data_IF_898770073609
#
_entry.id   IF_898770073609
#
_cell.length_a   1.000
_cell.length_b   1.000
_cell.length_c   1.000
_cell.angle_alpha   90.00
_cell.angle_beta   90.00
_cell.angle_gamma   90.00
#
_symmetry.space_group_name_H-M   'P 1'
#
loop_
_entity.id
_entity.type
_entity.pdbx_description
1 polymer ?
#
# COMPACT_ATOMS: atom_id res chain seq x y z
N UNK A 1 -9.77 -21.18 -18.01
CA UNK A 1 -8.56 -21.81 -18.08
C UNK A 1 -7.96 -21.54 -19.59
N UNK A 2 -9.74 -21.93 -20.55
CA UNK A 2 -9.45 -21.18 -22.15
C UNK A 2 -8.93 -19.87 -22.68
N UNK A 3 -9.56 -18.55 -21.84
CA UNK A 3 -9.31 -17.23 -22.07
C UNK A 3 -7.81 -17.08 -21.61
N UNK A 4 -7.74 -17.66 -20.80
CA UNK A 4 -5.99 -17.40 -20.24
C UNK A 4 -4.91 -18.07 -21.32
N UNK A 5 -5.02 -19.71 -21.84
CA UNK A 5 -4.16 -19.77 -22.73
C UNK A 5 -4.52 -18.94 -24.73
N UNK A 6 -5.97 -18.50 -24.59
CA UNK A 6 -5.99 -17.24 -25.98
C UNK A 6 -5.03 -16.33 -25.59
N UNK A 7 -5.31 -16.18 -24.50
CA UNK A 7 -3.84 -14.37 -24.39
C UNK A 7 -2.84 -14.06 -24.30
N UNK A 8 -2.80 -15.88 -23.70
CA UNK A 8 -1.13 -15.79 -23.77
C UNK A 8 0.36 -15.36 -24.55
N UNK A 9 -0.33 -15.36 -25.53
CA UNK A 9 0.43 -14.99 -26.74
C UNK A 9 1.11 -13.74 -26.81
N UNK A 10 -0.30 -12.53 -26.78
CA UNK A 10 -1.04 -11.19 -26.99
C UNK A 10 0.00 -10.60 -25.62
N UNK A 11 0.24 -11.58 -24.65
CA UNK A 11 0.01 -10.43 -23.44
C UNK A 11 1.21 -11.36 -22.40
N UNK A 12 2.21 -12.21 -23.45
CA UNK A 12 3.36 -12.48 -22.49
C UNK A 12 4.13 -11.62 -21.86
N UNK A 13 4.80 -12.07 -20.68
CA UNK A 13 5.58 -10.88 -19.90
C UNK A 13 5.34 -9.59 -20.10
N UNK A 14 4.18 -8.85 -19.93
CA UNK A 14 3.45 -7.53 -20.32
C UNK A 14 3.03 -7.57 -19.43
N UNK A 15 2.19 -8.24 -18.26
CA UNK A 15 1.64 -7.81 -17.29
C UNK A 15 2.68 -7.49 -15.98
N UNK A 16 1.86 -6.44 -15.79
CA UNK A 16 2.74 -5.90 -14.67
C UNK A 16 2.79 -6.41 -13.00
N UNK A 17 0.84 -6.31 -12.79
CA UNK A 17 0.81 -6.90 -12.06
C UNK A 17 -0.95 -8.15 -11.95
N UNK A 18 -0.76 -8.99 -11.63
CA UNK A 18 -2.08 -10.02 -11.42
C UNK A 18 -2.61 -9.70 -9.93
N UNK A 19 -3.42 -9.70 -9.96
CA UNK A 19 -4.21 -9.85 -8.84
C UNK A 19 -5.69 -10.00 -8.59
N UNK A 20 -5.81 -11.50 -8.42
CA UNK A 20 -6.90 -12.30 -7.89
C UNK A 20 -7.63 -12.80 -6.74
N UNK A 21 -8.47 -12.83 -6.90
CA UNK A 21 -9.35 -13.88 -5.80
C UNK A 21 -10.34 -14.84 -6.14
N UNK A 22 -9.60 -15.89 -5.74
CA UNK A 22 -10.13 -17.44 -6.51
C UNK A 22 -11.13 -17.77 -5.63
N UNK A 23 -11.66 -18.71 -5.72
CA UNK A 23 -12.87 -19.38 -4.66
C UNK A 23 -12.08 -19.95 -4.15
N UNK A 24 -12.44 -19.65 -2.25
CA UNK A 24 -11.99 -20.26 -1.06
C UNK A 24 -12.50 -21.20 -0.35
N UNK A 25 -12.86 -22.20 -1.42
CA UNK A 25 -13.44 -23.45 -0.94
C UNK A 25 -14.05 -23.65 -0.05
N UNK A 26 -15.27 -22.80 0.56
CA UNK A 26 -15.83 -22.61 1.78
C UNK A 26 -16.97 -23.80 1.76
N UNK A 27 -17.31 -24.34 0.94
CA UNK A 27 -18.29 -25.60 0.54
C UNK A 27 -20.15 -24.56 1.06
N UNK A 28 -20.12 -23.45 0.73
CA UNK A 28 -21.32 -22.79 0.66
C UNK A 28 -21.60 -22.21 -0.51
N UNK A 29 -23.01 -23.77 -0.82
CA UNK A 29 -23.36 -23.40 -2.03
C UNK A 29 -24.12 -21.88 -2.53
N UNK A 30 -24.04 -21.10 -1.72
CA UNK A 30 -24.87 -19.58 -2.39
C UNK A 30 -24.13 -18.71 -3.34
N UNK A 31 -22.52 -18.91 -3.72
CA UNK A 31 -21.91 -18.42 -4.72
C UNK A 31 -22.82 -18.61 -6.43
N UNK A 32 -22.22 -18.12 -7.19
CA UNK A 32 -22.67 -17.85 -8.42
C UNK A 32 -21.57 -18.93 -9.29
N UNK A 33 -20.16 -19.09 -8.79
CA UNK A 33 -19.33 -20.17 -8.94
C UNK A 33 -19.14 -21.39 -8.11
N UNK A 34 -18.39 -22.60 -8.67
CA UNK A 34 -18.49 -23.37 -7.88
C UNK A 34 -17.57 -23.13 -6.66
N UNK A 35 -17.86 -23.65 -5.51
CA UNK A 35 -17.11 -23.12 -3.91
C UNK A 35 -17.38 -24.46 -3.21
N UNK A 36 -17.08 -25.52 -3.51
CA UNK A 36 -17.34 -27.06 -2.91
C UNK A 36 -16.25 -28.06 -4.05
N UNK A 37 -14.81 -27.75 -3.61
CA UNK A 37 -14.14 -28.81 -4.54
C UNK A 37 -13.71 -29.43 -3.39
N UNK A 38 -12.99 -30.80 -3.89
CA UNK A 38 -11.91 -31.43 -3.16
C UNK A 38 -11.06 -31.12 -3.30
N UNK A 39 -10.09 -31.37 -2.01
CA UNK A 39 -8.82 -30.10 -1.80
C UNK A 39 -7.45 -30.53 -3.41
N UNK A 40 -7.75 -31.53 -3.86
CA UNK A 40 -7.14 -31.80 -5.05
C UNK A 40 -7.32 -31.59 -6.46
N UNK A 41 -8.70 -31.34 -6.48
CA UNK A 41 -9.61 -30.62 -7.44
C UNK A 41 -9.29 -29.21 -7.79
N UNK A 42 -9.38 -28.56 -6.22
CA UNK A 42 -8.92 -27.28 -5.81
C UNK A 42 -7.48 -26.92 -7.03
N UNK A 43 -6.56 -27.50 -5.75
CA UNK A 43 -5.26 -27.47 -6.32
C UNK A 43 -5.36 -27.68 -7.45
N UNK A 44 -5.67 -28.73 -8.01
CA UNK A 44 -4.96 -28.88 -9.65
C UNK A 44 -5.89 -27.82 -10.40
N UNK A 45 -7.03 -27.32 -10.06
CA UNK A 45 -7.73 -25.70 -10.83
C UNK A 45 -6.49 -24.62 -10.82
N UNK A 46 -6.25 -24.56 -9.20
CA UNK A 46 -5.49 -23.38 -9.34
C UNK A 46 -4.07 -23.28 -9.97
N UNK A 47 -3.31 -24.68 -9.48
CA UNK A 47 -1.88 -25.18 -10.40
C UNK A 47 -1.67 -24.74 -11.90
N UNK A 48 -2.81 -25.15 -12.62
CA UNK A 48 -2.72 -24.86 -14.13
C UNK A 48 -3.28 -23.40 -14.44
N UNK A 49 -4.15 -22.49 -13.43
CA UNK A 49 -4.25 -21.43 -13.69
C UNK A 49 -2.51 -19.98 -13.40
N UNK A 50 -2.53 -20.62 -11.99
CA UNK A 50 -1.22 -19.87 -11.61
C UNK A 50 0.36 -20.29 -12.72
N UNK A 51 0.44 -21.36 -13.15
CA UNK A 51 1.23 -21.52 -14.19
C UNK A 51 1.21 -20.44 -14.98
N UNK A 52 -0.13 -20.47 -16.06
CA UNK A 52 -0.63 -19.67 -16.92
C UNK A 52 -0.10 -18.01 -16.42
N UNK A 53 -0.23 -17.94 -15.24
CA UNK A 53 -0.55 -16.69 -14.75
C UNK A 53 1.48 -15.94 -14.80
N UNK A 54 2.22 -17.11 -14.56
CA UNK A 54 3.88 -16.97 -14.69
C UNK A 54 4.11 -16.50 -15.47
N UNK A 55 3.30 -16.89 -16.77
CA UNK A 55 3.86 -17.07 -18.20
C UNK A 55 3.11 -15.31 -18.71
N UNK A 56 2.40 -14.44 -18.38
CA UNK A 56 2.15 -13.35 -18.10
C UNK A 56 3.06 -12.16 -17.53
N UNK A 57 3.30 -12.15 -16.28
CA UNK A 57 4.47 -11.97 -15.72
C UNK A 57 5.56 -11.19 -16.12
N UNK A 58 6.22 -10.33 -16.29
CA UNK A 58 7.30 -9.37 -16.46
C UNK A 58 8.07 -9.98 -15.20
N UNK A 59 9.64 -10.16 -15.49
CA UNK A 59 10.62 -10.37 -14.38
C UNK A 59 10.12 -9.23 -13.26
N UNK A 60 9.61 -7.68 -13.66
CA UNK A 60 9.62 -6.80 -12.41
C UNK A 60 8.21 -6.53 -11.80
N UNK A 61 7.44 -7.76 -12.25
CA UNK A 61 5.97 -8.04 -11.88
C UNK A 61 5.64 -8.74 -10.81
N UNK A 62 4.49 -8.64 -10.09
CA UNK A 62 3.59 -9.23 -8.73
C UNK A 62 2.69 -9.84 -9.21
N UNK A 63 2.27 -11.27 -8.39
CA UNK A 63 1.07 -11.71 -8.03
C UNK A 63 0.66 -10.99 -6.70
N UNK A 64 -0.85 -11.09 -6.63
CA UNK A 64 -1.62 -11.05 -5.52
C UNK A 64 -2.91 -12.13 -5.52
N UNK A 65 -2.96 -12.67 -4.35
CA UNK A 65 -3.87 -13.63 -4.25
C UNK A 65 -4.54 -13.49 -2.72
N UNK A 66 -5.68 -13.23 -3.47
CA UNK A 66 -6.58 -13.51 -1.77
C UNK A 66 -7.15 -14.85 -1.51
N UNK A 67 -6.75 -14.84 -0.30
CA UNK A 67 -7.33 -15.94 0.44
C UNK A 67 -8.12 -15.97 2.00
N UNK A 68 -8.90 -16.68 2.18
CA UNK A 68 -9.58 -17.05 3.62
C UNK A 68 -8.78 -18.14 4.45
N UNK A 69 -9.09 -18.41 5.32
CA UNK A 69 -8.83 -19.50 6.38
C UNK A 69 -8.77 -20.88 5.57
N UNK A 70 -9.67 -20.95 4.98
CA UNK A 70 -9.97 -22.45 4.59
C UNK A 70 -9.13 -23.05 3.14
N UNK A 71 -8.08 -22.26 2.75
CA UNK A 71 -7.02 -22.55 1.71
C UNK A 71 -6.14 -21.79 1.70
N UNK A 72 -5.70 -21.01 2.75
CA UNK A 72 -4.51 -20.37 2.49
C UNK A 72 -3.31 -21.01 3.07
N UNK A 73 -3.21 -22.18 3.60
CA UNK A 73 -1.90 -23.15 3.41
C UNK A 73 -1.63 -24.03 2.52
N UNK A 74 -3.22 -24.12 1.87
CA UNK A 74 -1.98 -24.63 0.32
C UNK A 74 -2.13 -23.70 -0.55
N UNK A 75 -2.62 -22.71 -0.66
CA UNK A 75 -2.86 -21.81 -1.60
C UNK A 75 -1.10 -21.10 -1.17
N UNK A 76 -0.13 -21.11 -0.13
CA UNK A 76 0.99 -20.51 0.09
C UNK A 76 2.17 -21.51 -0.46
N UNK A 77 1.65 -22.90 -0.49
CA UNK A 77 2.73 -24.18 -0.65
C UNK A 77 2.42 -24.20 -2.59
N UNK A 78 1.52 -23.98 -2.87
CA UNK A 78 1.02 -23.69 -4.25
C UNK A 78 2.14 -22.44 -4.95
N UNK A 79 1.49 -21.65 -4.53
CA UNK A 79 2.54 -20.17 -4.70
C UNK A 79 3.95 -20.41 -5.17
N UNK A 80 4.55 -21.23 -3.55
CA UNK A 80 5.44 -21.18 -3.38
C UNK A 80 6.62 -22.22 -4.61
N UNK A 81 5.56 -23.60 -5.14
CA UNK A 81 5.80 -23.95 -5.78
C UNK A 81 5.96 -23.66 -7.22
N UNK A 82 5.07 -22.57 -7.61
CA UNK A 82 4.87 -22.22 -9.02
C UNK A 82 5.63 -20.90 -9.02
N UNK A 83 5.36 -19.82 -8.00
CA UNK A 83 6.91 -18.73 -8.24
C UNK A 83 8.00 -19.05 -7.91
N UNK A 84 8.05 -19.94 -7.10
CA UNK A 84 9.22 -19.84 -6.34
C UNK A 84 9.74 -19.64 -4.78
N UNK A 85 10.10 -19.88 -3.79
CA UNK A 85 9.79 -20.02 -2.32
C UNK A 85 10.77 -18.43 -2.19
N UNK A 86 12.04 -18.03 -3.16
CA UNK A 86 12.75 -16.95 -2.55
C UNK A 86 11.92 -15.81 -3.74
N UNK A 87 10.88 -15.76 -4.14
CA UNK A 87 10.08 -14.78 -4.70
C UNK A 87 8.72 -14.48 -4.02
N UNK A 88 9.30 -14.69 -2.38
CA UNK A 88 7.70 -14.69 -1.69
C UNK A 88 8.05 -13.35 -0.74
N UNK A 89 7.31 -11.81 -1.43
CA UNK A 89 7.45 -10.75 -0.68
C UNK A 89 6.49 -10.71 0.36
N UNK A 90 6.15 -11.83 1.24
CA UNK A 90 5.13 -11.61 2.45
C UNK A 90 3.81 -11.63 2.29
N UNK A 91 2.77 -12.17 3.47
CA UNK A 91 1.54 -12.33 3.33
C UNK A 91 1.12 -10.88 4.08
N UNK A 92 0.33 -10.71 3.42
CA UNK A 92 -0.66 -9.40 4.37
C UNK A 92 -1.84 -9.71 4.68
N UNK A 93 -2.39 -9.56 5.87
CA UNK A 93 -3.18 -9.90 6.56
C UNK A 93 -4.70 -8.62 6.79
N UNK A 94 -5.30 -8.76 5.67
CA UNK A 94 -6.67 -7.44 5.75
C UNK A 94 -7.93 -8.10 6.76
N UNK A 95 -7.50 -7.24 7.81
CA UNK A 95 -8.52 -6.98 9.10
C UNK A 95 -9.95 -6.49 8.66
N UNK A 96 -10.47 -6.91 8.69
CA UNK A 96 -12.09 -6.79 8.09
C UNK A 96 -12.81 -6.06 9.20
N UNK A 97 -12.90 -6.49 10.74
CA UNK A 97 -13.31 -6.08 12.02
C UNK A 97 -14.52 -6.60 11.76
N UNK A 98 -15.12 -7.94 10.94
CA UNK A 98 -16.36 -8.34 11.07
C UNK A 98 -16.14 -9.87 11.30
N UNK A 99 -16.20 -9.89 13.05
CA UNK A 99 -16.40 -11.18 13.42
C UNK A 99 -17.76 -12.19 12.61
N UNK A 100 -17.38 -13.62 12.44
CA UNK A 100 -18.46 -14.57 11.82
C UNK A 100 -19.17 -14.80 13.16
N UNK A 101 -20.31 -14.83 13.43
CA UNK A 101 -21.38 -14.99 14.72
C UNK A 101 -20.94 -15.99 15.42
N UNK A 102 -21.44 -17.30 14.24
CA UNK A 102 -21.90 -18.25 14.37
C UNK A 102 -20.65 -19.13 14.12
N UNK A 103 -19.48 -19.04 14.78
CA UNK A 103 -18.04 -19.53 14.68
C UNK A 103 -18.01 -21.11 15.76
N UNK A 104 -18.20 -22.27 16.02
CA UNK A 104 -17.91 -23.06 16.73
C UNK A 104 -16.63 -22.93 17.56
N UNK A 105 -15.61 -22.00 16.52
CA UNK A 105 -14.13 -22.32 17.22
C UNK A 105 -13.90 -20.54 17.37
N UNK A 106 -12.43 -20.53 16.92
CA UNK A 106 -11.52 -18.93 16.87
C UNK A 106 -12.95 -18.28 15.37
N UNK A 107 -13.46 -17.06 16.10
CA UNK A 107 -13.61 -16.69 14.63
C UNK A 107 -12.83 -15.90 14.00
N UNK A 108 -12.86 -15.90 12.81
CA UNK A 108 -11.97 -15.48 12.00
C UNK A 108 -12.46 -13.75 11.35
N UNK A 109 -11.77 -12.82 11.50
CA UNK A 109 -11.81 -11.63 11.24
C UNK A 109 -11.09 -11.01 10.16
N UNK A 110 -10.14 -11.76 9.32
CA UNK A 110 -9.59 -11.13 8.61
C UNK A 110 -9.34 -11.97 7.25
N UNK A 111 -8.91 -11.84 6.31
CA UNK A 111 -8.43 -12.74 4.98
C UNK A 111 -7.15 -12.16 4.98
N UNK A 112 -6.38 -13.06 3.59
CA UNK A 112 -5.23 -12.91 3.15
C UNK A 112 -4.60 -12.22 2.51
N UNK A 113 -3.28 -11.79 1.87
CA UNK A 113 -3.35 -11.78 0.37
C UNK A 113 -1.73 -12.10 0.12
N UNK A 114 -1.88 -12.93 0.11
CA UNK A 114 -0.72 -13.70 -0.70
C UNK A 114 0.37 -13.27 -1.81
N UNK A 115 1.24 -12.32 -1.52
CA UNK A 115 2.31 -11.58 -2.45
C UNK A 115 3.81 -12.53 -2.78
N UNK A 116 3.81 -12.48 -4.13
CA UNK A 116 4.52 -13.12 -4.64
C UNK A 116 5.30 -12.07 -5.85
N UNK A 117 6.82 -11.95 -6.41
CA UNK A 117 7.14 -11.29 -7.05
C UNK A 117 7.15 -12.63 -7.88
N UNK A 118 7.44 -12.22 -9.19
CA UNK A 118 8.32 -12.96 -10.63
C UNK A 118 9.32 -13.61 -10.56
N UNK A 119 10.23 -12.40 -10.23
CA UNK A 119 11.58 -12.45 -9.69
C UNK A 119 12.14 -11.15 -8.65
N UNK A 120 12.20 -11.57 -7.51
CA UNK A 120 12.06 -10.53 -6.68
C UNK A 120 13.42 -9.79 -6.22
N UNK A 121 14.61 -10.45 -6.82
CA UNK A 121 15.82 -9.36 -7.38
C UNK A 121 15.65 -8.32 -8.14
N UNK A 122 15.23 -8.49 -9.41
CA UNK A 122 14.69 -7.89 -10.42
C UNK A 122 13.85 -6.49 -10.07
N UNK A 123 12.52 -7.41 -9.52
CA UNK A 123 11.67 -6.48 -8.58
C UNK A 123 11.85 -5.68 -7.63
N UNK A 124 13.45 -5.40 -6.87
CA UNK A 124 13.75 -4.87 -6.05
C UNK A 124 14.90 -3.61 -6.56
N UNK A 125 15.22 -4.17 -8.09
CA UNK A 125 15.90 -2.76 -8.27
C UNK A 125 15.12 -1.52 -8.78
N UNK A 126 13.87 -1.84 -9.16
CA UNK A 126 13.48 -0.68 -9.73
C UNK A 126 12.25 -0.25 -8.68
N UNK A 127 11.56 -1.44 -7.44
CA UNK A 127 10.36 -1.12 -6.88
C UNK A 127 10.58 -1.18 -5.53
N UNK A 128 10.62 -0.62 -4.68
CA UNK A 128 10.14 -0.13 -3.45
C UNK A 128 9.29 -0.86 -2.74
N UNK A 129 8.69 -2.25 -2.61
CA UNK A 129 7.72 -2.62 -1.88
C UNK A 129 7.44 -1.97 -0.97
N UNK A 130 6.69 -0.35 -1.33
CA UNK A 130 6.21 0.72 -0.18
C UNK A 130 4.96 0.81 -1.06
N UNK A 131 4.01 1.67 -0.30
CA UNK A 131 2.77 2.02 -0.15
C UNK A 131 2.90 3.84 -0.30
N UNK A 132 2.07 4.71 -1.09
CA UNK A 132 1.97 6.62 -0.67
C UNK A 132 1.17 6.23 1.37
N UNK A 133 2.22 7.66 1.48
CA UNK A 133 1.40 7.36 3.13
C UNK A 133 0.05 8.30 2.55
N UNK A 134 -1.39 7.50 3.34
CA UNK A 134 -2.70 7.62 2.69
C UNK A 134 -2.73 9.46 3.74
N UNK A 135 -2.61 10.38 4.44
CA UNK A 135 -2.82 11.18 4.63
C UNK A 135 -1.31 12.23 4.43
N UNK A 136 -0.77 11.42 3.56
CA UNK A 136 0.63 13.02 3.34
C UNK A 136 0.46 13.79 2.68
N UNK A 137 -0.62 13.83 1.31
CA UNK A 137 -0.97 14.93 0.94
C UNK A 137 -1.83 16.08 1.61
N UNK A 138 -3.11 15.65 2.74
CA UNK A 138 -3.40 16.34 3.54
C UNK A 138 -2.78 16.94 4.56
N UNK A 139 -1.79 16.57 5.07
CA UNK A 139 -0.61 17.11 6.10
C UNK A 139 -0.02 17.90 5.03
N UNK A 140 0.19 18.16 3.91
CA UNK A 140 1.03 18.80 2.85
C UNK A 140 0.11 20.12 2.78
N UNK A 141 -1.14 19.94 2.56
CA UNK A 141 -2.25 20.59 2.09
C UNK A 141 -2.31 21.81 3.54
N UNK A 142 -2.61 21.15 4.40
CA UNK A 142 -3.00 21.85 6.03
C UNK A 142 -2.02 22.62 6.11
N UNK A 143 -0.69 22.00 5.90
CA UNK A 143 0.99 23.04 6.37
C UNK A 143 0.75 24.40 5.48
N UNK A 144 0.73 24.07 4.26
CA UNK A 144 0.61 25.07 3.36
C UNK A 144 -0.59 26.13 3.67
N UNK A 145 -1.91 25.55 3.75
CA UNK A 145 -2.82 26.49 4.30
C UNK A 145 -2.71 27.03 5.11
N UNK A 146 -1.98 26.94 6.37
CA UNK A 146 -1.51 27.67 7.64
C UNK A 146 -0.45 28.59 7.80
N UNK A 147 0.53 27.85 6.67
CA UNK A 147 1.70 28.59 6.04
C UNK A 147 1.37 30.17 5.46
N UNK A 148 0.43 29.94 4.61
CA UNK A 148 0.00 30.93 3.28
C UNK A 148 -0.32 32.08 4.46
N UNK A 149 -0.63 32.05 5.85
CA UNK A 149 -1.27 32.96 6.72
C UNK A 149 -0.05 33.66 7.33
N UNK A 150 1.13 33.41 7.24
CA UNK A 150 2.42 33.82 8.07
C UNK A 150 2.36 35.10 8.07
N UNK A 151 2.80 35.72 9.31
CA UNK A 151 2.70 37.76 9.01
C UNK A 151 3.28 37.79 10.31
N UNK A 152 3.49 38.80 10.37
CA UNK A 152 3.92 40.16 12.23
C UNK A 152 3.18 39.46 13.07
N UNK A 153 1.78 39.08 12.95
CA UNK A 153 1.08 38.89 14.11
C UNK A 153 1.00 37.35 13.97
N UNK A 154 0.69 36.51 12.92
CA UNK A 154 0.75 35.44 12.95
C UNK A 154 2.05 34.46 13.14
N UNK A 155 2.83 33.91 13.73
CA UNK A 155 4.03 34.11 14.22
C UNK A 155 4.37 32.14 13.07
N UNK A 156 5.56 31.74 13.45
CA UNK A 156 5.93 30.26 12.70
C UNK A 156 5.13 29.72 14.04
N UNK A 157 5.36 30.08 14.92
CA UNK A 157 4.99 29.34 16.47
C UNK A 157 3.77 28.81 16.64
N UNK A 158 3.34 30.01 16.21
CA UNK A 158 1.29 29.88 16.20
C UNK A 158 0.65 29.15 15.16
N UNK A 159 1.67 29.35 13.88
CA UNK A 159 1.51 28.28 13.11
C UNK A 159 2.00 26.65 13.44
N UNK A 160 3.13 26.31 14.40
CA UNK A 160 3.35 25.38 14.71
C UNK A 160 2.08 24.77 15.88
N UNK A 161 1.76 25.70 16.50
CA UNK A 161 0.94 25.16 17.88
C UNK A 161 -0.38 24.82 16.80
N UNK A 162 -1.15 25.89 16.37
CA UNK A 162 -2.27 25.21 15.10
C UNK A 162 -2.11 24.09 14.40
N UNK A 163 -0.83 23.81 13.93
CA UNK A 163 -0.69 22.65 13.46
C UNK A 163 -0.64 21.31 13.75
N UNK A 164 0.25 21.17 14.90
CA UNK A 164 0.32 20.22 16.15
C UNK A 164 -1.73 20.09 16.56
N UNK A 165 -2.22 20.67 17.30
CA UNK A 165 -3.64 20.57 17.31
C UNK A 165 -4.18 20.24 16.37
N UNK A 166 -4.43 20.76 15.20
CA UNK A 166 -4.77 20.08 13.99
C UNK A 166 -4.48 18.60 14.05
N UNK A 167 -3.29 17.90 13.73
CA UNK A 167 -2.64 17.19 13.55
C UNK A 167 -3.19 15.74 14.81
N UNK A 168 -3.45 16.25 15.43
CA UNK A 168 -3.59 14.91 16.57
C UNK A 168 -5.30 15.09 16.57
N UNK A 169 -6.04 16.05 16.24
CA UNK A 169 -7.30 15.88 16.16
C UNK A 169 -7.88 15.41 15.28
N UNK A 170 -7.32 14.75 14.08
CA UNK A 170 -7.72 13.75 13.02
C UNK A 170 -7.57 12.43 13.58
N UNK A 171 -9.43 12.21 12.68
CA UNK A 171 -9.36 10.86 13.05
C UNK A 171 -8.77 9.33 12.18
N UNK A 172 -8.26 8.60 12.36
CA UNK A 172 -7.60 7.95 11.76
C UNK A 172 -6.16 8.16 11.03
N UNK A 173 -5.83 8.74 11.51
CA UNK A 173 -4.12 8.89 11.32
C UNK A 173 -3.33 7.92 11.88
N UNK A 174 -2.20 7.73 11.41
CA UNK A 174 -1.45 6.11 12.49
C UNK A 174 -0.62 7.41 12.97
N UNK A 175 -0.07 6.72 14.01
CA UNK A 175 1.22 7.21 14.97
C UNK A 175 2.56 7.70 14.37
N UNK A 176 2.54 7.37 13.12
CA UNK A 176 4.04 7.74 12.42
C UNK A 176 3.34 8.46 11.30
N UNK A 177 2.29 9.19 10.97
CA UNK A 177 2.01 10.34 10.23
C UNK A 177 1.62 11.83 11.45
N UNK A 178 1.00 11.17 12.56
CA UNK A 178 0.98 12.28 13.50
C UNK A 178 2.63 12.95 14.09
N UNK A 179 3.75 12.46 13.87
CA UNK A 179 4.99 12.86 14.46
C UNK A 179 5.51 13.58 13.10
N UNK A 180 4.95 13.75 11.98
CA UNK A 180 5.00 15.21 11.14
C UNK A 180 4.23 16.29 11.93
N UNK A 181 4.54 16.59 12.99
CA UNK A 181 4.12 17.36 14.11
C UNK A 181 4.79 18.82 13.21
N UNK A 182 5.34 19.19 12.67
CA UNK A 182 6.58 20.73 12.48
C UNK A 182 6.26 20.73 11.12
N UNK A 183 6.11 22.39 11.01
CA UNK A 183 6.36 22.88 10.03
C UNK A 183 8.39 24.11 10.27
N UNK A 184 8.89 24.18 9.24
CA UNK A 184 10.05 25.06 9.23
C UNK A 184 9.88 26.28 8.50
N UNK A 185 10.81 27.04 8.66
CA UNK A 185 11.13 28.66 7.79
C UNK A 185 10.62 28.84 6.52
N UNK A 186 10.67 27.52 5.84
CA UNK A 186 10.65 26.97 4.31
C UNK A 186 8.59 27.22 3.69
N UNK A 187 8.01 26.39 5.08
CA UNK A 187 6.96 25.92 5.13
C UNK A 187 7.14 24.29 4.82
N UNK A 188 7.98 23.95 5.08
CA UNK A 188 8.34 22.14 4.90
C UNK A 188 7.66 21.51 6.32
N UNK A 189 6.78 20.38 5.91
CA UNK A 189 6.71 19.70 7.23
C UNK A 189 7.59 18.36 7.16
N UNK A 190 8.24 18.37 8.59
CA UNK A 190 8.82 17.46 9.22
C UNK A 190 8.70 16.78 10.34
N UNK A 191 9.52 15.67 10.64
CA UNK A 191 9.40 15.58 12.10
C UNK A 191 10.52 15.32 12.70
N UNK A 192 11.21 15.16 13.93
CA UNK A 192 12.87 15.44 14.45
C UNK A 192 12.48 13.63 14.63
N UNK A 193 13.96 13.33 14.51
CA UNK A 193 14.38 11.70 13.77
C UNK A 193 15.40 11.74 15.41
N UNK A 194 15.76 10.76 15.94
CA UNK A 194 16.85 10.67 16.31
C UNK A 194 18.31 10.10 15.66
N UNK A 195 19.32 10.59 15.37
CA UNK A 195 20.39 9.99 14.79
C UNK A 195 21.32 9.02 15.23
N UNK A 196 20.71 8.32 16.54
CA UNK A 196 21.59 7.45 17.18
C UNK A 196 22.26 6.10 16.29
N UNK A 197 23.35 5.40 16.72
CA UNK A 197 23.07 4.15 15.95
C UNK A 197 22.46 3.28 16.72
N UNK A 198 21.56 2.64 15.48
CA UNK A 198 20.74 1.69 16.30
C UNK A 198 20.90 0.50 16.81
N UNK A 199 21.98 -0.08 16.33
CA UNK A 199 22.51 -1.69 16.33
C UNK A 199 23.49 -1.27 17.78
N UNK A 200 23.34 -2.68 18.85
CA UNK A 200 23.68 -3.03 19.99
C UNK A 200 24.89 -3.09 20.05
N UNK A 201 25.56 -3.20 19.23
CA UNK A 201 27.51 -2.61 19.01
C UNK A 201 27.70 -1.53 18.67
N UNK A 202 28.53 -1.09 19.44
CA UNK A 202 29.19 0.41 18.69
C UNK A 202 29.14 0.46 17.29
N UNK A 203 28.93 2.01 16.67
CA UNK A 203 29.25 2.01 15.40
C UNK A 203 30.64 2.66 15.67
N UNK A 204 31.16 2.24 14.40
CA UNK A 204 33.13 3.00 13.64
C UNK A 204 33.46 4.00 14.15
N UNK A 205 34.70 4.12 14.54
CA UNK A 205 35.26 4.67 15.17
C UNK A 205 35.02 6.49 14.82
N UNK A 206 34.53 6.37 13.68
CA UNK A 206 34.79 8.06 12.72
C UNK A 206 33.30 8.25 13.29
N UNK A 207 32.08 7.51 13.54
CA UNK A 207 30.91 7.83 13.54
C UNK A 207 30.64 9.10 15.08
N UNK A 208 32.22 8.77 15.79
CA UNK A 208 31.93 9.69 16.72
C UNK A 208 32.37 11.13 16.61
N UNK A 209 32.51 11.50 15.72
CA UNK A 209 32.48 13.13 15.31
C UNK A 209 31.79 14.01 15.62
N UNK A 210 31.61 14.62 17.09
CA UNK A 210 31.00 15.91 17.45
C UNK A 210 30.57 16.88 16.25
N UNK A 211 28.92 17.41 15.90
CA UNK A 211 28.73 18.32 15.17
C UNK A 211 29.24 19.63 15.81
N UNK A 212 28.96 20.81 15.08
CA UNK A 212 29.57 22.01 15.88
C UNK A 212 28.19 22.66 16.18
N UNK A 213 28.11 23.16 16.87
CA UNK A 213 26.36 23.48 17.36
C UNK A 213 26.95 25.29 16.70
N UNK A 214 26.03 25.47 15.59
CA UNK A 214 25.85 26.76 14.09
C UNK A 214 26.16 27.96 14.95
N UNK A 215 25.53 28.40 16.19
CA UNK A 215 25.43 29.86 17.19
C UNK A 215 26.56 29.53 17.93
N UNK A 216 26.97 28.88 18.48
CA UNK A 216 27.75 28.93 19.85
C UNK A 216 29.21 28.25 19.57
N UNK A 217 29.54 27.51 18.12
CA UNK A 217 30.69 26.84 17.51
C UNK A 217 31.02 26.23 19.00
N UNK A 218 30.56 25.55 19.96
CA UNK A 218 30.74 24.42 20.39
C UNK A 218 29.95 22.63 19.98
N UNK A 219 31.08 22.06 20.45
CA UNK A 219 30.68 20.21 19.84
C UNK A 219 29.32 20.00 20.84
N UNK A 220 28.64 19.88 20.20
CA UNK A 220 27.17 18.94 20.75
C UNK A 220 27.67 17.81 20.75
N UNK A 221 26.52 17.03 21.83
CA UNK A 221 27.02 15.66 22.43
C UNK A 221 26.54 14.97 21.20
N UNK A 222 27.49 13.41 21.19
CA UNK A 222 27.20 12.70 20.50
C UNK A 222 26.62 11.56 20.95
N UNK A 223 25.73 10.44 20.55
CA UNK A 223 25.26 9.50 21.04
C UNK A 223 26.08 8.58 21.40
N UNK A 224 25.68 7.73 22.94
CA UNK A 224 26.65 6.68 23.17
C UNK A 224 27.11 5.87 22.85
N UNK A 225 26.44 5.09 21.37
CA UNK A 225 26.75 4.48 20.50
C UNK A 225 27.45 4.91 19.07
N UNK A 226 27.53 6.10 18.91
CA UNK A 226 27.43 7.00 18.11
C UNK A 226 26.23 7.15 16.97
N UNK A 227 26.83 7.96 15.47
CA UNK A 227 25.78 8.27 15.03
C UNK A 227 25.83 7.38 13.70
N UNK A 228 24.06 7.49 13.26
CA UNK A 228 23.52 6.87 12.28
C UNK A 228 24.78 6.07 11.31
N UNK A 229 24.57 7.56 10.70
CA UNK A 229 25.13 8.02 9.36
C UNK A 229 27.10 8.38 9.84
N UNK A 230 27.83 7.95 8.74
CA UNK A 230 29.09 8.38 8.33
C UNK A 230 29.37 10.25 8.36
N UNK A 231 30.09 10.11 8.39
CA UNK A 231 30.71 11.63 8.31
C UNK A 231 30.13 12.66 7.12
N UNK A 232 30.16 11.82 6.15
CA UNK A 232 29.81 12.14 4.70
C UNK A 232 28.70 12.79 4.73
N UNK A 233 27.84 11.59 4.98
CA UNK A 233 26.27 11.92 5.19
C UNK A 233 26.05 13.19 6.01
N UNK A 234 26.82 13.11 7.47
CA UNK A 234 26.08 13.85 8.45
C UNK A 234 26.51 15.45 7.75
N UNK A 235 27.23 15.73 7.23
CA UNK A 235 28.01 16.99 6.38
C UNK A 235 26.65 17.11 5.45
N UNK A 236 26.07 16.44 4.36
CA UNK A 236 25.50 16.87 3.47
C UNK A 236 23.93 17.25 3.95
N UNK A 237 23.49 16.53 5.48
CA UNK A 237 22.20 16.37 6.27
C UNK A 237 22.56 18.31 6.84
N UNK A 238 24.18 18.84 7.56
CA UNK A 238 23.71 20.09 7.75
C UNK A 238 24.03 20.97 6.56
N UNK A 239 24.44 20.54 5.34
CA UNK A 239 24.41 21.63 4.17
C UNK A 239 23.15 21.81 3.59
N UNK A 240 22.30 20.70 3.79
CA UNK A 240 20.70 20.96 3.42
C UNK A 240 20.02 21.64 4.20
N UNK A 241 20.81 21.27 5.47
CA UNK A 241 19.93 22.24 6.52
C UNK A 241 18.66 21.17 7.49
N UNK A 242 19.28 20.03 7.61
CA UNK A 242 18.28 18.71 7.59
C UNK A 242 18.97 18.58 8.97
N UNK A 243 20.04 18.90 10.05
CA UNK A 243 19.96 18.52 11.23
C UNK A 243 19.33 19.89 12.03
N UNK A 244 18.73 19.49 12.84
CA UNK A 244 17.88 20.17 14.19
C UNK A 244 18.41 20.52 15.46
N UNK A 245 19.79 21.56 15.60
CA UNK A 245 20.33 21.51 16.70
C UNK A 245 19.14 22.33 17.96
N UNK A 246 19.64 22.23 19.12
CA UNK A 246 19.11 22.80 20.40
C UNK A 246 19.16 24.39 19.99
N UNK A 247 18.84 24.97 21.34
CA UNK A 247 19.09 26.57 21.80
C UNK A 247 20.15 26.79 21.62
N UNK A 248 21.00 25.72 22.46
CA UNK A 248 22.77 26.11 22.82
C UNK A 248 23.07 24.30 22.44
N UNK A 249 24.45 24.46 22.72
CA UNK A 249 25.25 22.52 22.17
C UNK A 249 24.77 22.18 23.46
N UNK A 250 24.67 21.76 24.48
CA UNK A 250 23.98 21.04 25.11
C UNK A 250 23.27 20.25 24.71
N UNK A 251 21.92 20.50 23.94
CA UNK A 251 21.04 19.18 23.36
C UNK A 251 21.91 18.26 22.52
N UNK A 252 21.50 16.95 22.38
CA UNK A 252 22.31 16.38 21.07
C UNK A 252 21.25 16.72 19.68
N UNK A 253 21.54 17.13 18.67
CA UNK A 253 20.87 17.14 17.64
C UNK A 253 20.31 16.28 17.15
N UNK A 254 19.06 16.43 16.64
CA UNK A 254 18.46 15.26 15.71
C UNK A 254 18.04 15.39 14.08
N UNK A 255 17.60 14.53 13.35
CA UNK A 255 17.11 14.50 11.60
C UNK A 255 15.83 15.53 11.71
N UNK A 256 15.81 16.60 11.19
CA UNK A 256 14.71 16.70 10.35
C UNK A 256 14.38 15.60 9.14
N UNK A 257 13.25 14.96 9.63
CA UNK A 257 12.74 14.24 8.46
C UNK A 257 11.42 14.67 7.81
N UNK A 258 12.07 15.25 6.74
CA UNK A 258 11.06 16.09 5.74
C UNK A 258 10.12 14.89 5.21
N UNK A 259 8.50 15.44 5.22
CA UNK A 259 7.44 14.78 4.66
C UNK A 259 7.54 14.31 3.21
N UNK A 260 7.64 15.71 2.18
CA UNK A 260 7.67 15.58 1.07
C UNK A 260 8.54 14.75 0.38
N UNK A 261 10.15 14.30 1.42
CA UNK A 261 11.17 13.77 0.97
C UNK A 261 10.69 11.78 1.19
N UNK A 262 9.80 11.78 1.99
CA UNK A 262 9.22 10.21 2.26
C UNK A 262 7.92 10.38 2.55
N UNK A 263 7.13 10.64 1.29
CA UNK A 263 5.81 10.52 1.04
C UNK A 263 5.35 9.05 0.77
N UNK A 264 6.54 7.80 1.03
CA UNK A 264 5.98 6.58 0.94
C UNK A 264 6.48 6.34 2.29
N UNK A 265 5.68 4.35 2.57
CA UNK A 265 6.14 3.73 3.34
C UNK A 265 6.13 2.26 3.20
N UNK A 266 6.69 1.02 3.78
CA UNK A 266 6.92 0.08 3.82
C UNK A 266 5.54 -0.54 3.77
N UNK A 267 4.60 -1.35 3.03
CA UNK A 267 3.38 -2.16 3.17
C UNK A 267 3.46 -2.56 4.19
N UNK A 268 2.53 -2.31 5.21
CA UNK A 268 2.48 -3.06 6.51
C UNK A 268 1.93 -4.23 6.03
N UNK A 269 2.62 -6.03 6.86
CA UNK A 269 2.18 -7.11 7.15
C UNK A 269 0.11 -6.74 7.61
N UNK A 270 -0.26 -5.90 8.43
CA UNK A 270 -1.90 -5.70 8.77
C UNK A 270 -1.84 -4.57 8.06
N UNK A 271 -3.08 -5.24 7.32
CA UNK A 271 -3.84 -3.65 7.10
C UNK A 271 -5.67 -4.07 7.03
N UNK A 272 -6.05 -2.50 7.72
CA UNK A 272 -7.48 -2.14 8.14
C UNK A 272 -8.19 -1.39 7.10
N UNK A 273 -9.49 -2.41 6.40
CA UNK A 273 -10.13 -1.81 5.63
C UNK A 273 -11.53 -2.49 5.81
N UNK A 274 -12.65 -2.31 6.41
CA UNK A 274 -13.90 -2.25 6.77
C UNK A 274 -14.33 -2.27 5.64
N UNK A 275 -15.67 -3.25 6.24
CA UNK A 275 -16.98 -3.36 5.12
C UNK A 275 -16.35 -3.87 3.60
N UNK A 276 -17.54 -3.74 2.83
CA UNK A 276 -17.64 -4.20 1.59
C UNK A 276 -17.83 -3.30 0.69
N UNK A 277 -17.89 -3.50 -0.68
CA UNK A 277 -18.32 -2.11 -1.56
C UNK A 277 -19.67 -2.43 -2.10
N UNK A 278 -20.82 -3.36 -1.20
CA UNK A 278 -21.93 -3.67 -1.56
C UNK A 278 -22.80 -2.53 -1.81
N UNK A 279 -22.83 -1.51 -0.79
CA UNK A 279 -23.39 -0.34 -0.77
C UNK A 279 -23.56 0.62 -1.90
N UNK A 280 -21.89 0.39 -2.24
CA UNK A 280 -21.60 1.64 -3.54
C UNK A 280 -22.55 0.49 -4.55
N UNK A 281 -22.19 -0.36 -5.00
CA UNK A 281 -23.10 -1.60 -5.73
C UNK A 281 -24.31 -1.25 -6.10
N UNK A 282 -25.06 -0.88 -4.80
CA UNK A 282 -26.75 -0.63 -4.50
C UNK A 282 -26.92 0.50 -5.34
N UNK A 283 -25.93 1.55 -4.94
CA UNK A 283 -26.06 2.97 -5.44
C UNK A 283 -25.96 2.73 -7.00
N UNK A 284 -25.27 1.66 -7.70
CA UNK A 284 -24.85 1.72 -9.15
C UNK A 284 -26.24 0.59 -9.42
N UNK A 285 -27.03 0.17 -8.97
CA UNK A 285 -28.21 -0.46 -9.07
C UNK A 285 -27.65 -1.82 -9.90
N UNK A 286 -26.54 -2.53 -9.43
CA UNK A 286 -25.48 -3.55 -9.44
C UNK A 286 -25.63 -4.31 -8.42
N UNK A 287 -26.51 -5.97 -8.37
CA UNK A 287 -26.82 -6.87 -7.47
C UNK A 287 -25.40 -7.61 -7.16
N UNK A 288 -24.68 -7.75 -6.45
CA UNK A 288 -23.57 -8.59 -6.26
C UNK A 288 -23.69 -8.49 -4.51
N UNK A 289 -23.27 -9.27 -4.05
CA UNK A 289 -23.61 -9.11 -2.32
C UNK A 289 -22.31 -9.22 -1.78
N UNK A 290 -21.38 -9.63 -2.49
CA UNK A 290 -19.88 -9.63 -1.79
C UNK A 290 -18.71 -9.28 -2.36
N UNK A 291 -18.65 -8.07 -2.68
CA UNK A 291 -17.93 -7.61 -3.47
C UNK A 291 -16.48 -6.83 -2.55
N UNK A 292 -15.01 -7.00 -3.06
CA UNK A 292 -14.12 -6.88 -2.48
C UNK A 292 -13.96 -4.89 -2.46
N UNK A 293 -13.22 -4.45 -1.50
CA UNK A 293 -12.90 -3.31 -1.00
C UNK A 293 -12.02 -2.68 -2.13
N UNK A 294 -12.87 -1.66 -3.05
CA UNK A 294 -12.23 -0.94 -4.20
C UNK A 294 -11.04 -0.20 -3.92
N UNK A 295 -11.12 0.54 -2.82
CA UNK A 295 -10.09 1.16 -2.30
C UNK A 295 -8.52 0.28 -1.53
N UNK A 296 -9.25 -0.56 -1.10
CA UNK A 296 -7.75 -1.92 -1.17
C UNK A 296 -7.13 -2.17 -2.37
N UNK A 297 -7.77 -2.48 -3.36
CA UNK A 297 -7.44 -3.18 -4.40
C UNK A 297 -6.93 -1.97 -4.98
N UNK A 298 -6.81 -0.84 -4.51
CA UNK A 298 -6.38 0.26 -5.12
C UNK A 298 -4.84 1.16 -4.92
N UNK A 299 -4.90 0.91 -3.28
CA UNK A 299 -3.89 0.78 -2.89
C UNK A 299 -2.49 0.22 -3.33
N UNK A 300 -2.74 -1.28 -3.29
CA UNK A 300 -1.76 -2.38 -3.42
C UNK A 300 -1.56 -2.02 -5.28
N UNK A 301 -2.71 -2.00 -6.09
CA UNK A 301 -1.76 -1.62 -7.33
C UNK A 301 -1.07 -0.55 -7.58
N UNK A 302 -1.58 0.80 -6.40
CA UNK A 302 -0.94 1.44 -6.91
C UNK A 302 1.13 1.35 -6.20
N UNK A 303 1.00 0.77 -5.41
CA UNK A 303 2.57 0.15 -4.75
C UNK A 303 2.75 -0.55 -5.34
N UNK A 304 2.47 -1.02 -6.55
CA UNK A 304 2.88 -2.15 -7.44
C UNK A 304 3.15 -1.72 -8.55
N UNK A 305 2.54 -0.71 -9.46
CA UNK A 305 2.61 -0.37 -11.15
C UNK A 305 2.69 0.78 -10.76
N UNK A 306 3.59 1.04 -12.28
CA UNK A 306 3.76 2.65 -12.75
C UNK A 306 2.26 2.71 -13.71
N UNK A 307 2.13 4.53 -14.08
CA UNK A 307 0.86 5.13 -14.62
C UNK A 307 0.72 3.99 -15.80
N UNK A 308 1.34 3.38 -16.62
CA UNK A 308 1.14 2.92 -17.82
C UNK A 308 1.26 1.20 -17.94
N UNK A 309 1.14 0.50 -16.52
CA UNK A 309 0.97 -0.55 -15.96
C UNK A 309 -0.48 -1.31 -16.76
N UNK A 310 0.09 -2.85 -17.13
CA UNK A 310 -1.08 -4.00 -17.22
C UNK A 310 -1.27 -4.41 -15.94
N UNK A 311 -2.77 -4.24 -15.67
CA UNK A 311 -3.04 -5.11 -14.42
C UNK A 311 -4.13 -6.21 -14.96
N UNK A 312 -4.20 -7.48 -14.32
CA UNK A 312 -4.34 -8.94 -15.09
C UNK A 312 -5.99 -9.90 -13.83
N UNK A 313 -7.07 -9.73 -13.95
CA UNK A 313 -7.47 -10.65 -12.88
C UNK A 313 -8.37 -11.29 -13.60
N UNK A 314 -8.16 -12.60 -13.78
CA UNK A 314 -8.83 -13.60 -14.26
C UNK A 314 -9.76 -14.30 -13.37
N UNK A 315 -10.10 -13.91 -12.06
CA UNK A 315 -10.76 -14.20 -11.19
C UNK A 315 -11.93 -12.66 -11.08
N UNK A 316 -12.15 -12.36 -11.68
CA UNK A 316 -12.79 -11.30 -11.77
C UNK A 316 -14.25 -10.83 -10.86
N UNK A 317 -14.73 -11.62 -10.99
CA UNK A 317 -16.14 -11.43 -10.19
C UNK A 317 -16.83 -10.27 -10.27
N UNK A 318 -17.17 -9.38 -9.63
CA UNK A 318 -17.74 -7.65 -9.89
C UNK A 318 -16.99 -6.97 -10.72
N UNK A 319 -15.44 -7.32 -10.70
CA UNK A 319 -14.49 -6.33 -11.22
C UNK A 319 -14.01 -5.30 -10.23
N UNK A 320 -13.91 -5.58 -9.37
CA UNK A 320 -13.19 -4.64 -8.16
C UNK A 320 -11.92 -4.17 -8.78
N UNK A 321 -11.14 -5.28 -8.99
CA UNK A 321 -10.04 -4.64 -9.80
C UNK A 321 -9.49 -4.32 -10.50
N UNK A 322 -10.71 -3.92 -11.82
CA UNK A 322 -10.75 -2.51 -13.07
C UNK A 322 -11.52 -1.92 -12.53
N UNK A 323 -12.13 -1.74 -11.48
CA UNK A 323 -12.58 -0.30 -11.07
C UNK A 323 -11.67 0.43 -10.18
N UNK A 324 -10.58 -0.12 -9.47
CA UNK A 324 -9.34 0.34 -8.35
C UNK A 324 -8.77 0.77 -9.60
N UNK A 325 -8.15 0.10 -10.67
CA UNK A 325 -7.39 0.92 -11.81
C UNK A 325 -7.98 2.04 -12.55
N UNK A 326 -9.32 2.26 -13.11
CA UNK A 326 -9.96 3.27 -13.56
C UNK A 326 -9.62 4.35 -12.23
N UNK A 327 -10.41 4.52 -10.80
CA UNK A 327 -10.37 5.22 -9.68
C UNK A 327 -8.40 5.58 -9.74
N UNK A 328 -7.86 4.90 -9.58
CA UNK A 328 -6.74 5.00 -9.54
C UNK A 328 -5.91 6.31 -11.04
N UNK A 329 -6.26 5.96 -12.08
CA UNK A 329 -6.27 6.66 -13.25
C UNK A 329 -6.63 8.24 -12.88
N UNK A 330 -7.93 8.33 -12.57
CA UNK A 330 -8.70 9.39 -12.51
C UNK A 330 -7.66 9.96 -11.44
N UNK A 331 -7.06 9.09 -10.29
CA UNK A 331 -6.65 10.43 -9.26
C UNK A 331 -5.10 10.80 -9.32
N UNK A 332 -4.60 9.51 -10.39
CA UNK A 332 -2.74 10.28 -9.94
C UNK A 332 -2.37 10.42 -12.07
N UNK A 333 -4.14 11.04 -12.74
CA UNK A 333 -3.55 10.85 -14.61
C UNK A 333 -2.86 9.67 -14.80
N UNK A 334 -2.62 8.51 -14.16
CA UNK A 334 -2.14 7.32 -15.14
C UNK A 334 -3.08 6.99 -16.24
N UNK A 335 -2.30 5.99 -16.92
CA UNK A 335 -2.96 5.57 -18.28
C UNK A 335 -3.42 4.05 -18.22
N UNK A 336 -3.37 3.28 -16.72
CA UNK A 336 -2.86 1.91 -16.46
C UNK A 336 -3.64 1.04 -17.47
N UNK A 337 -4.12 -0.02 -17.98
CA UNK A 337 -5.12 -0.45 -18.45
C UNK A 337 -5.10 -1.94 -17.46
N UNK A 338 -5.96 -2.89 -17.89
CA UNK A 338 -6.49 -3.85 -17.50
C UNK A 338 -7.36 -5.35 -17.85
N UNK A 339 -7.01 -6.12 -17.78
CA UNK A 339 -7.64 -7.70 -18.55
C UNK A 339 -8.16 -8.18 -17.39
N UNK A 340 -9.89 -8.15 -17.33
CA UNK A 340 -10.81 -9.28 -16.69
C UNK A 340 -11.52 -10.26 -17.27
N UNK A 341 -11.18 -10.99 -16.51
CA UNK A 341 -11.76 -12.59 -17.28
C UNK A 341 -12.16 -13.18 -15.83
N UNK A 342 -13.73 -13.77 -16.34
CA UNK A 342 -14.73 -14.18 -15.70
C UNK A 342 -15.09 -15.66 -16.22
N UNK A 343 -15.60 -16.86 -16.09
CA UNK A 343 -16.64 -17.96 -16.58
C UNK A 343 -17.95 -17.84 -16.10
N UNK A 344 -18.73 -16.48 -14.98
CA UNK A 344 -19.58 -17.06 -14.29
C UNK A 344 -21.07 -15.71 -15.33
N UNK A 345 -22.04 -16.19 -15.03
CA UNK A 345 -23.34 -16.03 -16.34
C UNK A 345 -23.45 -14.12 -15.64
N UNK A 346 -22.97 -14.12 -14.02
CA UNK A 346 -22.76 -12.48 -14.09
C UNK A 346 -21.74 -11.30 -14.42
N UNK A 347 -20.76 -11.96 -15.57
CA UNK A 347 -20.32 -11.10 -16.72
C UNK A 347 -21.24 -9.63 -17.16
N UNK A 348 -22.08 -10.25 -17.54
CA UNK A 348 -23.27 -9.19 -18.53
C UNK A 348 -23.97 -8.71 -17.93
N UNK A 349 -24.36 -8.60 -16.59
CA UNK A 349 -25.48 -8.51 -15.57
C UNK A 349 -24.43 -7.28 -14.10
N UNK A 350 -23.48 -7.95 -14.05
CA UNK A 350 -22.40 -7.51 -12.97
C UNK A 350 -21.12 -6.79 -13.57
N UNK A 351 -20.49 -7.17 -13.86
CA UNK A 351 -18.84 -6.91 -14.10
C UNK A 351 -18.65 -6.01 -15.05
N UNK A 352 -19.48 -6.02 -16.36
CA UNK A 352 -19.17 -5.03 -17.75
C UNK A 352 -20.53 -3.64 -16.88
N UNK A 353 -21.29 -4.20 -16.75
CA UNK A 353 -21.95 -2.79 -15.78
C UNK A 353 -21.42 -1.88 -14.90
N UNK A 354 -20.84 -2.66 -14.04
CA UNK A 354 -19.74 -1.81 -13.17
C UNK A 354 -18.70 -0.98 -13.90
N UNK A 355 -18.04 -2.02 -14.74
CA UNK A 355 -16.76 -0.93 -15.30
C UNK A 355 -17.44 0.48 -16.46
N UNK A 356 -18.38 -0.06 -16.65
CA UNK A 356 -19.11 0.92 -17.57
C UNK A 356 -19.52 2.09 -17.25
N UNK A 357 -20.31 2.00 -15.97
CA UNK A 357 -20.52 2.71 -14.95
C UNK A 357 -19.64 4.11 -13.58
N UNK A 358 -18.50 3.32 -13.89
CA UNK A 358 -17.61 3.52 -13.26
C UNK A 358 -16.51 4.36 -14.20
N UNK A 359 -16.56 4.30 -15.58
CA UNK A 359 -15.93 4.74 -16.52
C UNK A 359 -16.97 6.16 -16.68
N UNK A 360 -18.14 6.19 -16.83
CA UNK A 360 -19.07 7.07 -16.78
C UNK A 360 -19.33 7.99 -15.86
N UNK A 361 -18.73 7.94 -14.61
CA UNK A 361 -19.27 8.82 -13.59
C UNK A 361 -19.00 7.52 -11.79
N UNK A 362 -18.16 8.81 -10.80
CA UNK A 362 -17.93 8.32 -9.72
C UNK A 362 -19.08 8.22 -8.87
N UNK A 363 -20.14 9.04 -8.59
CA UNK A 363 -20.99 9.36 -8.41
C UNK A 363 -22.29 8.59 -8.57
N UNK A 364 -22.77 7.42 -7.55
CA UNK A 364 -23.89 6.98 -8.40
C UNK A 364 -25.19 6.68 -7.06
N UNK A 365 -26.31 7.16 -7.33
CA UNK A 365 -27.26 6.94 -6.34
C UNK A 365 -28.69 6.46 -6.98
N UNK A 366 -29.16 5.67 -6.64
CA UNK A 366 -30.36 4.79 -6.79
C UNK A 366 -30.30 4.33 -8.59
N UNK A 367 -29.14 3.72 -8.46
CA UNK A 367 -28.56 4.03 -10.35
C UNK A 367 -28.47 5.09 -11.49
N UNK A 368 -28.63 6.13 -10.97
CA UNK A 368 -28.46 7.35 -11.55
C UNK A 368 -26.84 7.84 -11.28
N UNK A 369 -26.53 8.39 -12.29
CA UNK A 369 -25.03 9.29 -11.77
C UNK A 369 -25.15 10.71 -11.35
#
# INVERSE_FOLDING_TARGET
FQALELLQEKYREAVKCVYIDPPYNTGKGDFYYKDNFQDSSWLTMMNERLTLAKSYLSSKSVLLMNMDEHEISNSEILASNVLEKNNDLGTIVWDKRNPKGDSKGIAYQHEYILTYAKDAAALAETCKVQRPKRNAELILSKAKQLFSKKSETYTLDDINKDFIKWINSQVGFSGGERAYNSIDENGDVYRAVSMAWPNKKQAPKEYFIPLIHPKTNKPCPVPARGWRNPPQTMRELIDKGQILFGINETTQPTRKYLLRENMYENIPSLVYYGGSDTDMLHNMAIPFDTPKVTDLGKEHIASFTDKDSLVFDFFAGSGTYGHSVIKLNKEDGGHRKFILCDMADYFKNVLKPRIEKVIYSEDWKDGKP
#
